data_IF_063394865676
#
_entry.id   IF_063394865676
#
_cell.length_a   1.000
_cell.length_b   1.000
_cell.length_c   1.000
_cell.angle_alpha   90.00
_cell.angle_beta   90.00
_cell.angle_gamma   90.00
#
_symmetry.space_group_name_H-M   'P 1'
#
loop_
_entity.id
_entity.type
_entity.pdbx_description
1 polymer ?
#
# COMPACT_ATOMS: atom_id res chain seq x y z
N UNK A 1 34.60 116.02 -3.60
CA UNK A 1 36.01 115.91 -3.60
C UNK A 1 36.48 115.03 -2.15
N UNK A 2 37.26 114.21 -2.22
CA UNK A 2 37.33 113.20 -0.99
C UNK A 2 36.96 112.53 -0.64
N UNK A 3 37.37 111.20 0.41
CA UNK A 3 37.15 110.43 1.38
C UNK A 3 36.38 108.94 0.71
N UNK A 4 36.69 107.74 1.02
CA UNK A 4 37.58 107.30 2.03
C UNK A 4 37.66 105.82 1.70
N UNK A 5 38.84 105.19 2.68
CA UNK A 5 39.35 104.00 3.14
C UNK A 5 38.08 103.02 3.63
N UNK A 6 38.47 101.86 4.32
CA UNK A 6 39.50 100.86 4.04
C UNK A 6 39.15 99.72 3.98
N UNK A 7 39.43 98.29 3.44
CA UNK A 7 40.63 97.31 3.75
C UNK A 7 41.14 96.72 5.15
N UNK A 8 41.31 95.72 5.62
CA UNK A 8 41.44 94.20 5.02
C UNK A 8 41.20 93.00 6.01
N UNK A 9 40.90 92.27 5.33
CA UNK A 9 40.93 90.65 5.94
C UNK A 9 40.25 89.98 7.12
N UNK A 10 40.55 88.62 7.00
CA UNK A 10 40.40 87.14 8.04
C UNK A 10 39.09 86.91 7.75
N UNK A 11 39.14 85.79 7.05
CA UNK A 11 40.07 84.15 6.92
C UNK A 11 39.40 83.15 8.01
N UNK A 12 39.44 82.27 7.45
CA UNK A 12 38.70 80.71 8.29
C UNK A 12 37.48 80.73 7.97
N UNK A 13 36.85 79.55 8.25
CA UNK A 13 37.21 78.21 8.94
C UNK A 13 36.53 77.27 8.05
N UNK A 14 36.98 76.22 7.02
CA UNK A 14 36.16 75.23 6.18
C UNK A 14 36.26 73.61 6.68
N UNK A 15 36.24 73.68 8.30
CA UNK A 15 35.83 72.23 8.64
C UNK A 15 34.59 71.97 9.04
N UNK A 16 33.19 72.43 9.30
CA UNK A 16 32.35 72.45 9.93
C UNK A 16 31.60 71.62 8.53
N UNK A 17 31.53 72.16 7.42
CA UNK A 17 30.28 71.61 6.52
C UNK A 17 30.73 69.70 5.94
N UNK A 18 31.65 69.28 5.87
CA UNK A 18 31.89 68.03 5.74
C UNK A 18 31.52 67.21 6.56
N UNK A 19 31.45 67.86 8.17
CA UNK A 19 30.65 66.67 9.43
C UNK A 19 28.95 66.87 8.42
N UNK A 20 28.36 68.27 8.45
CA UNK A 20 27.29 67.86 8.44
C UNK A 20 26.75 67.07 7.34
N UNK A 21 27.63 66.78 5.99
CA UNK A 21 27.32 66.46 4.62
C UNK A 21 27.03 64.92 5.30
N UNK A 22 27.80 63.98 6.07
CA UNK A 22 28.73 62.56 6.72
C UNK A 22 27.17 62.18 6.91
N UNK A 23 26.61 63.66 8.28
CA UNK A 23 25.58 63.18 9.11
C UNK A 23 24.11 62.62 8.25
N UNK A 24 23.84 63.61 7.33
CA UNK A 24 22.83 63.45 6.03
C UNK A 24 22.92 62.18 5.65
N UNK A 25 24.43 61.74 5.12
CA UNK A 25 24.83 60.48 4.36
C UNK A 25 24.47 58.97 5.49
N UNK A 26 25.03 59.31 6.37
CA UNK A 26 24.22 58.62 7.47
C UNK A 26 23.13 58.13 8.02
N UNK A 27 22.59 59.52 7.86
CA UNK A 27 20.94 58.89 8.16
C UNK A 27 20.23 58.44 6.91
N UNK A 28 20.86 58.53 5.85
CA UNK A 28 20.13 58.06 4.34
C UNK A 28 20.42 56.39 4.46
N UNK A 29 21.43 56.11 5.34
CA UNK A 29 21.34 54.41 5.47
C UNK A 29 21.12 53.73 6.57
N UNK A 30 20.77 54.85 7.49
CA UNK A 30 20.16 54.20 8.92
C UNK A 30 18.24 54.24 8.54
N UNK A 31 17.98 53.91 7.76
CA UNK A 31 16.62 53.64 7.45
C UNK A 31 16.33 51.82 6.60
N UNK A 32 17.24 51.55 7.44
CA UNK A 32 16.91 50.10 7.42
C UNK A 32 15.90 49.19 8.75
N UNK A 33 14.74 50.47 8.44
CA UNK A 33 13.34 49.70 9.17
C UNK A 33 13.60 48.24 9.01
N UNK A 34 12.75 47.34 10.43
CA UNK A 34 12.99 46.16 10.23
C UNK A 34 11.73 45.75 9.13
N UNK A 35 11.62 45.34 8.25
CA UNK A 35 11.35 44.40 6.85
C UNK A 35 10.37 43.43 7.42
N UNK A 36 10.18 43.26 8.72
CA UNK A 36 9.91 41.73 9.34
C UNK A 36 7.99 41.74 9.01
N UNK A 37 7.67 41.18 8.24
CA UNK A 37 6.18 40.62 8.38
C UNK A 37 5.23 41.65 8.40
N UNK A 38 5.16 42.80 7.79
CA UNK A 38 3.92 43.06 6.97
C UNK A 38 4.17 42.55 5.77
N UNK A 39 4.24 41.58 5.45
CA UNK A 39 3.22 40.49 4.24
C UNK A 39 2.37 41.07 4.06
N UNK A 40 1.49 41.72 4.01
CA UNK A 40 0.66 42.36 3.30
C UNK A 40 -0.35 40.94 2.78
N UNK A 41 -1.92 40.45 2.80
CA UNK A 41 -2.97 39.56 2.35
C UNK A 41 -2.46 40.17 0.94
N UNK A 42 -1.60 40.24 -0.04
CA UNK A 42 -1.60 40.32 -1.21
C UNK A 42 -2.21 38.98 -1.52
N UNK A 43 -3.70 39.05 -2.21
CA UNK A 43 -4.17 37.31 -2.74
C UNK A 43 -3.35 37.01 -3.84
N UNK A 44 -2.81 36.22 -3.49
CA UNK A 44 -2.20 34.96 -4.48
C UNK A 44 -3.10 34.90 -5.92
N UNK A 45 -2.84 35.51 -6.99
CA UNK A 45 -3.61 35.81 -8.37
C UNK A 45 -3.11 35.77 -9.33
N UNK A 46 -2.92 34.17 -9.69
CA UNK A 46 -2.61 33.61 -11.29
C UNK A 46 -3.03 33.92 -12.18
N UNK A 47 -2.69 34.26 -13.95
CA UNK A 47 -3.67 34.65 -14.92
C UNK A 47 -3.91 33.63 -15.50
N UNK A 48 -3.29 32.27 -15.02
CA UNK A 48 -3.62 31.00 -15.99
C UNK A 48 -2.75 30.52 -15.00
N UNK A 49 -3.23 28.63 -15.61
CA UNK A 49 -2.50 27.77 -14.66
C UNK A 49 -1.00 27.30 -14.84
N UNK A 50 -0.11 28.10 -15.80
CA UNK A 50 1.09 27.76 -16.19
C UNK A 50 1.72 28.94 -14.85
N UNK A 51 1.54 29.92 -14.57
CA UNK A 51 1.76 31.35 -14.27
C UNK A 51 2.07 30.58 -12.29
N UNK A 52 0.95 29.41 -12.12
CA UNK A 52 0.45 29.17 -10.99
C UNK A 52 1.70 27.89 -10.68
N UNK A 53 1.76 27.03 -11.56
CA UNK A 53 3.35 25.98 -11.74
C UNK A 53 4.28 26.04 -11.68
N UNK A 54 4.56 27.11 -12.54
CA UNK A 54 6.02 28.11 -12.54
C UNK A 54 6.69 28.52 -10.85
N UNK A 55 5.51 29.03 -10.57
CA UNK A 55 5.79 29.83 -9.08
C UNK A 55 6.03 28.23 -8.24
N UNK A 56 4.88 27.15 -8.37
CA UNK A 56 5.07 25.88 -7.37
C UNK A 56 6.32 25.49 -7.36
N UNK A 57 6.94 25.46 -8.38
CA UNK A 57 8.54 24.60 -8.77
C UNK A 57 9.65 25.13 -8.19
N UNK A 58 9.43 27.26 -8.25
CA UNK A 58 9.92 28.06 -7.54
C UNK A 58 10.13 27.94 -5.61
N UNK A 59 8.85 27.57 -5.30
CA UNK A 59 8.52 27.19 -4.07
C UNK A 59 9.65 25.58 -3.61
N UNK A 60 9.54 24.93 -4.27
CA UNK A 60 9.67 23.58 -4.35
C UNK A 60 11.29 23.51 -4.54
N UNK A 61 12.28 24.44 -5.36
CA UNK A 61 13.33 24.95 -5.01
C UNK A 61 13.77 25.02 -4.20
N UNK A 62 13.35 26.34 -3.83
CA UNK A 62 13.50 26.42 -2.33
C UNK A 62 13.32 25.76 -1.20
N UNK A 63 12.63 24.87 -1.41
CA UNK A 63 12.09 24.15 -0.23
C UNK A 63 13.80 23.01 -0.13
N UNK A 64 13.47 22.47 -1.10
CA UNK A 64 15.06 21.98 -1.47
C UNK A 64 16.26 22.28 -1.56
N UNK A 65 16.50 23.51 -1.13
CA UNK A 65 17.43 24.23 -0.57
C UNK A 65 17.62 24.67 1.23
N UNK A 66 16.34 24.19 1.45
CA UNK A 66 16.23 24.97 3.02
C UNK A 66 17.36 23.16 3.71
N UNK A 67 18.42 23.18 4.87
CA UNK A 67 19.03 22.55 5.57
C UNK A 67 18.16 22.40 6.31
N UNK A 68 17.30 21.21 6.86
CA UNK A 68 16.35 20.70 8.29
C UNK A 68 17.29 20.62 9.36
N UNK A 69 18.63 20.56 9.29
CA UNK A 69 19.05 20.58 10.83
C UNK A 69 19.32 21.98 11.58
N UNK A 70 19.54 23.03 10.70
CA UNK A 70 19.66 24.00 12.09
C UNK A 70 18.22 24.32 12.47
N UNK A 71 18.19 24.84 14.29
CA UNK A 71 16.91 25.38 14.89
C UNK A 71 16.22 26.51 14.19
N UNK A 72 17.28 27.35 13.08
CA UNK A 72 17.03 28.46 12.93
C UNK A 72 16.34 28.24 11.11
N UNK A 73 16.35 27.04 10.29
CA UNK A 73 15.48 27.15 9.06
C UNK A 73 14.02 26.68 9.58
N UNK A 74 13.41 26.21 10.73
CA UNK A 74 11.94 26.05 10.66
C UNK A 74 11.00 26.39 10.45
N UNK A 75 11.64 28.37 11.26
CA UNK A 75 10.50 29.43 10.19
C UNK A 75 10.36 29.55 9.16
N UNK A 76 11.40 29.43 8.26
CA UNK A 76 11.79 29.90 6.89
C UNK A 76 11.23 28.87 6.06
N UNK A 77 11.17 26.91 6.10
CA UNK A 77 10.94 26.16 5.77
C UNK A 77 9.02 26.07 6.71
N UNK A 78 8.82 26.66 7.36
CA UNK A 78 7.19 26.69 8.03
C UNK A 78 6.57 27.86 6.83
N UNK A 79 7.71 28.79 6.45
CA UNK A 79 6.59 29.71 5.52
C UNK A 79 6.85 29.40 3.76
N UNK A 80 7.68 28.26 3.63
CA UNK A 80 7.24 28.27 2.14
C UNK A 80 6.69 27.09 2.52
N UNK A 81 6.37 25.97 3.04
CA UNK A 81 5.28 25.36 3.09
C UNK A 81 3.79 25.98 3.05
N UNK A 82 3.63 27.25 4.07
CA UNK A 82 2.54 27.86 3.65
C UNK A 82 2.31 28.62 2.66
N UNK A 83 3.47 28.77 1.93
CA UNK A 83 3.44 29.76 0.81
C UNK A 83 2.61 28.49 -0.33
N UNK A 84 3.04 26.94 -0.42
CA UNK A 84 3.41 26.01 -1.35
C UNK A 84 1.45 25.86 -1.53
N UNK A 85 0.78 25.56 0.26
CA UNK A 85 -0.37 25.41 0.32
C UNK A 85 -1.04 26.37 -0.37
N UNK A 86 -1.17 27.35 0.06
CA UNK A 86 -1.67 28.96 -0.31
C UNK A 86 -1.97 28.87 -2.15
N UNK A 87 -0.98 28.98 -2.37
CA UNK A 87 -0.67 28.97 -4.15
C UNK A 87 -1.53 27.75 -4.35
N UNK A 88 -1.37 26.42 -4.05
CA UNK A 88 -2.80 25.13 -4.29
C UNK A 88 -3.93 25.56 -3.93
N UNK A 89 -4.00 26.24 -2.66
CA UNK A 89 -5.71 27.20 -2.49
C UNK A 89 -5.90 27.94 -3.42
N UNK A 90 -4.85 28.55 -3.78
CA UNK A 90 -5.60 29.78 -5.27
C UNK A 90 -6.06 29.25 -5.96
N UNK A 91 -6.58 27.88 -6.06
CA UNK A 91 -7.14 27.13 -7.22
C UNK A 91 -8.79 26.90 -7.16
N UNK A 92 -9.65 28.29 -7.34
CA UNK A 92 -10.58 28.29 -6.75
C UNK A 92 -11.73 28.44 -8.05
N UNK A 93 -11.33 27.77 -9.27
CA UNK A 93 -12.33 27.22 -10.61
C UNK A 93 -11.80 26.21 -11.40
N UNK A 94 -12.89 25.78 -11.72
CA UNK A 94 -12.39 24.63 -12.52
C UNK A 94 -11.31 25.19 -14.27
N UNK A 95 -11.36 26.11 -14.69
CA UNK A 95 -10.53 26.41 -15.50
C UNK A 95 -9.27 26.50 -15.17
N UNK A 96 -8.90 27.59 -14.00
CA UNK A 96 -7.89 27.38 -13.66
C UNK A 96 -7.41 25.73 -13.29
N UNK A 97 -8.10 24.79 -12.64
CA UNK A 97 -7.28 23.74 -12.47
C UNK A 97 -6.94 22.59 -13.73
N UNK A 98 -7.82 23.10 -15.07
CA UNK A 98 -7.71 22.32 -15.99
C UNK A 98 -6.65 22.84 -16.57
N UNK A 99 -6.08 24.53 -16.39
CA UNK A 99 -4.82 24.95 -16.96
C UNK A 99 -3.67 24.33 -16.29
N UNK A 100 -3.65 23.81 -14.71
CA UNK A 100 -2.82 23.55 -14.08
C UNK A 100 -2.43 22.07 -14.55
N UNK A 101 -3.54 21.12 -15.17
CA UNK A 101 -3.26 20.11 -15.05
C UNK A 101 -2.34 19.94 -16.52
N UNK A 102 -2.70 20.57 -17.75
CA UNK A 102 -2.40 21.44 -18.80
C UNK A 102 -0.95 21.46 -18.94
N UNK A 103 -0.56 22.09 -17.68
CA UNK A 103 0.81 22.86 -17.25
C UNK A 103 1.43 21.79 -16.65
N UNK A 104 1.16 21.01 -16.20
CA UNK A 104 2.02 19.84 -15.19
C UNK A 104 2.75 19.04 -16.20
N UNK A 105 1.59 18.16 -17.43
CA UNK A 105 1.91 17.39 -18.17
C UNK A 105 3.31 17.63 -18.99
N UNK A 106 3.95 18.97 -19.36
CA UNK A 106 5.14 19.25 -19.82
C UNK A 106 6.66 19.22 -19.82
N UNK A 107 6.68 18.72 -18.33
CA UNK A 107 8.31 18.09 -17.58
C UNK A 107 7.80 17.54 -16.11
N UNK A 108 9.04 16.92 -15.60
CA UNK A 108 9.02 16.50 -14.13
C UNK A 108 9.15 17.62 -13.11
N UNK A 109 8.19 17.70 -12.12
CA UNK A 109 8.02 18.23 -10.85
C UNK A 109 8.68 18.17 -9.51
N UNK A 110 8.67 18.45 -8.73
CA UNK A 110 9.29 17.96 -7.26
C UNK A 110 7.63 17.88 -6.39
N UNK A 111 6.75 18.02 -6.74
CA UNK A 111 5.66 17.26 -6.48
C UNK A 111 4.65 16.51 -6.80
N UNK A 112 3.77 15.56 -6.79
CA UNK A 112 2.71 14.71 -7.23
C UNK A 112 1.51 15.91 -7.58
N UNK A 113 0.97 15.28 -8.68
CA UNK A 113 -0.22 16.15 -8.94
C UNK A 113 -0.98 14.96 -9.36
N UNK A 114 -2.60 15.04 -9.50
CA UNK A 114 -3.02 13.62 -9.95
C UNK A 114 -4.52 14.86 -9.90
N UNK A 115 -5.30 14.34 -10.82
CA UNK A 115 -6.40 14.29 -11.87
C UNK A 115 -7.67 13.63 -12.14
N UNK A 116 -8.61 13.05 -11.37
CA UNK A 116 -9.40 11.94 -12.05
C UNK A 116 -10.25 12.22 -13.72
N UNK A 117 -10.52 11.31 -13.99
CA UNK A 117 -11.34 11.66 -15.17
C UNK A 117 -12.37 12.16 -15.55
N UNK A 118 -12.98 12.82 -14.61
CA UNK A 118 -14.18 13.22 -14.62
C UNK A 118 -14.38 14.96 -13.81
N UNK A 119 -12.55 14.74 -14.02
CA UNK A 119 -11.87 16.71 -13.47
C UNK A 119 -12.60 16.77 -12.15
N UNK A 120 -13.66 16.03 -10.94
CA UNK A 120 -13.86 17.23 -10.15
C UNK A 120 -13.15 16.65 -8.12
N UNK A 121 -12.63 15.59 -8.84
CA UNK A 121 -11.53 15.70 -7.62
C UNK A 121 -9.90 15.55 -8.17
N UNK A 122 -8.73 16.14 -7.19
CA UNK A 122 -7.45 16.52 -7.79
C UNK A 122 -7.00 16.45 -6.30
N UNK A 123 -5.64 15.73 -6.75
CA UNK A 123 -4.88 15.88 -5.02
C UNK A 123 -3.10 16.69 -5.44
N UNK A 124 -2.65 17.00 -4.75
CA UNK A 124 -1.14 18.03 -4.79
C UNK A 124 -0.43 16.93 -3.22
N UNK A 125 0.98 16.43 -3.69
CA UNK A 125 1.73 15.85 -2.72
C UNK A 125 2.79 16.45 -2.80
N UNK A 126 3.51 16.77 -1.65
CA UNK A 126 5.10 16.99 -1.91
C UNK A 126 5.62 16.44 -0.35
N UNK A 127 6.73 16.48 -0.48
CA UNK A 127 8.07 16.46 0.69
C UNK A 127 7.75 17.98 1.64
N UNK A 128 6.85 18.37 2.56
CA UNK A 128 7.10 19.50 3.48
C UNK A 128 8.59 19.93 4.17
N UNK A 129 9.69 18.61 4.11
CA UNK A 129 10.67 18.69 5.11
C UNK A 129 10.40 18.88 6.63
N UNK A 130 11.54 19.12 7.62
CA UNK A 130 11.44 19.60 8.96
C UNK A 130 10.30 19.28 9.79
N UNK A 131 9.45 18.28 9.73
CA UNK A 131 8.86 17.82 10.70
C UNK A 131 9.71 16.25 11.54
N UNK A 132 10.09 16.61 12.76
CA UNK A 132 10.63 15.49 13.43
C UNK A 132 9.63 14.59 14.07
N UNK A 133 9.22 13.28 12.47
CA UNK A 133 7.99 12.47 13.22
C UNK A 133 8.34 11.94 11.72
N UNK A 134 6.88 11.26 11.51
CA UNK A 134 6.51 10.60 10.36
C UNK A 134 5.93 11.52 9.03
N UNK A 135 4.77 12.46 9.72
CA UNK A 135 3.87 13.59 8.83
C UNK A 135 5.03 14.45 7.97
N UNK A 136 6.05 14.21 7.25
CA UNK A 136 6.89 14.68 6.05
C UNK A 136 6.44 14.99 4.93
N UNK A 137 5.57 14.25 4.55
CA UNK A 137 4.57 14.36 2.98
C UNK A 137 3.08 15.31 3.45
N UNK A 138 2.56 16.27 2.18
CA UNK A 138 1.41 16.76 2.74
C UNK A 138 1.19 16.32 1.45
N UNK A 139 -0.62 16.57 1.91
CA UNK A 139 -1.62 15.93 0.72
C UNK A 139 -3.14 17.09 0.67
N UNK A 140 -3.11 18.00 -0.33
CA UNK A 140 -4.31 18.62 -0.36
C UNK A 140 -5.17 18.23 -1.49
N UNK A 141 -6.02 17.92 -1.02
CA UNK A 141 -7.30 17.55 -2.42
C UNK A 141 -8.01 18.98 -2.25
N UNK A 142 -8.04 18.79 -4.26
CA UNK A 142 -9.14 19.81 -4.36
C UNK A 142 -10.35 19.18 -5.13
N UNK A 143 -11.78 19.82 -4.73
CA UNK A 143 -13.01 19.17 -5.63
C UNK A 143 -13.81 20.07 -5.53
N UNK A 144 -14.65 19.71 -6.77
CA UNK A 144 -15.39 20.34 -7.31
C UNK A 144 -16.81 20.22 -6.91
N UNK A 145 -17.32 21.86 -6.37
CA UNK A 145 -18.75 22.26 -5.63
C UNK A 145 -19.20 23.03 -6.53
N UNK A 146 -20.50 22.72 -7.46
CA UNK A 146 -20.81 23.64 -8.83
C UNK A 146 -19.72 24.05 -9.89
N UNK A 147 -19.78 25.29 -9.66
CA UNK A 147 -18.25 25.61 -10.68
C UNK A 147 -17.39 26.23 -9.70
N UNK A 148 -17.28 25.92 -8.44
CA UNK A 148 -16.14 26.33 -7.81
C UNK A 148 -15.27 25.56 -7.30
N UNK A 149 -13.52 25.43 -7.05
CA UNK A 149 -12.97 24.60 -6.43
C UNK A 149 -12.69 24.70 -4.87
N UNK A 150 -12.73 23.88 -3.98
CA UNK A 150 -12.76 23.89 -2.61
C UNK A 150 -11.30 22.81 -2.22
N UNK A 151 -10.47 23.32 -1.50
CA UNK A 151 -9.52 22.72 -0.98
C UNK A 151 -9.93 21.93 0.51
N UNK A 152 -9.37 20.91 1.20
CA UNK A 152 -9.28 20.48 1.82
C UNK A 152 -7.72 19.31 1.73
N UNK A 153 -7.29 19.41 2.91
CA UNK A 153 -6.03 18.65 3.73
C UNK A 153 -6.61 17.47 3.50
N UNK A 154 -6.06 16.36 3.15
CA UNK A 154 -6.20 14.99 3.59
C UNK A 154 -4.96 14.97 4.66
N UNK A 155 -5.08 13.89 5.80
CA UNK A 155 -4.73 13.85 7.34
C UNK A 155 -4.83 12.33 7.43
N UNK A 156 -3.86 11.44 7.81
CA UNK A 156 -3.19 10.62 8.00
C UNK A 156 -1.35 10.45 7.33
N UNK A 157 -1.38 8.99 7.59
CA UNK A 157 0.41 8.93 6.88
C UNK A 157 0.20 9.31 5.47
N UNK A 158 1.65 9.74 5.44
CA UNK A 158 1.91 10.20 4.22
C UNK A 158 2.24 9.57 3.42
N UNK A 159 1.94 9.95 1.93
CA UNK A 159 1.75 9.33 0.93
C UNK A 159 1.96 10.47 -0.05
N UNK A 160 2.85 9.60 -1.49
CA UNK A 160 2.78 10.16 -3.15
C UNK A 160 1.53 9.67 -3.70
N UNK A 161 0.42 10.32 -3.94
CA UNK A 161 -0.81 9.64 -5.09
C UNK A 161 -0.06 9.79 -6.47
N UNK A 162 -0.63 9.18 -7.42
CA UNK A 162 -0.07 8.68 -8.57
C UNK A 162 -1.06 8.52 -9.08
N UNK A 163 -2.05 8.34 -8.62
CA UNK A 163 -3.76 7.86 -9.58
C UNK A 163 -4.74 8.62 -8.93
N UNK A 164 -6.09 8.70 -9.80
CA UNK A 164 -7.72 8.75 -9.32
C UNK A 164 -8.37 7.89 -9.89
N UNK A 165 -8.69 7.19 -9.64
CA UNK A 165 -10.00 6.33 -10.43
C UNK A 165 -11.59 6.65 -9.64
N UNK A 166 -12.08 7.01 -11.10
CA UNK A 166 -13.62 7.05 -10.12
C UNK A 166 -14.72 6.57 -10.66
N UNK A 167 -15.29 6.37 -9.46
CA UNK A 167 -16.31 5.09 -8.88
C UNK A 167 -17.63 5.69 -9.01
N UNK A 168 -18.20 5.27 -10.00
CA UNK A 168 -20.05 5.61 -9.95
C UNK A 168 -20.83 4.30 -9.31
N UNK A 169 -21.67 5.17 -8.54
CA UNK A 169 -22.87 4.59 -7.85
C UNK A 169 -23.93 4.47 -8.74
N UNK A 170 -24.67 3.64 -8.91
CA UNK A 170 -26.06 3.18 -9.36
C UNK A 170 -26.91 4.58 -8.80
N UNK A 171 -26.96 5.30 -8.00
CA UNK A 171 -27.59 6.77 -7.51
C UNK A 171 -27.13 7.59 -8.26
N UNK A 172 -25.86 8.14 -9.01
CA UNK A 172 -25.05 8.92 -9.32
C UNK A 172 -24.28 9.43 -8.40
N UNK A 173 -24.09 8.81 -7.03
CA UNK A 173 -22.73 9.29 -6.22
C UNK A 173 -21.49 8.92 -7.03
N UNK A 174 -20.51 9.51 -6.77
CA UNK A 174 -19.30 9.47 -7.17
C UNK A 174 -18.14 9.28 -6.02
N UNK A 175 -17.94 8.21 -5.65
CA UNK A 175 -16.92 7.67 -4.75
C UNK A 175 -15.52 7.72 -5.90
N UNK A 176 -14.09 8.18 -5.39
CA UNK A 176 -12.80 8.51 -5.69
C UNK A 176 -11.59 7.57 -4.87
N UNK A 177 -11.63 6.27 -5.43
CA UNK A 177 -10.04 5.75 -4.91
C UNK A 177 -8.98 6.46 -5.66
N UNK A 178 -8.42 7.35 -4.59
CA UNK A 178 -6.68 7.15 -5.12
C UNK A 178 -5.85 6.51 -5.02
N UNK A 179 -4.89 6.47 -5.72
CA UNK A 179 -3.45 5.36 -5.36
C UNK A 179 -2.23 6.18 -5.73
N UNK A 180 -1.46 5.80 -4.38
CA UNK A 180 -0.53 6.10 -3.92
C UNK A 180 0.49 5.39 -3.16
N UNK A 181 1.96 6.24 -3.33
CA UNK A 181 3.03 5.34 -2.91
C UNK A 181 3.49 6.09 -1.21
N UNK A 182 4.35 5.52 -0.34
CA UNK A 182 4.68 5.46 0.66
C UNK A 182 5.95 5.00 0.85
N UNK A 183 6.25 5.86 2.10
CA UNK A 183 7.68 5.00 2.75
C UNK A 183 7.02 4.83 4.49
N UNK A 184 8.10 3.77 5.19
CA UNK A 184 7.77 3.33 6.24
C UNK A 184 8.82 4.32 7.27
N UNK A 185 8.91 4.22 8.44
CA UNK A 185 9.92 5.25 9.06
C UNK A 185 11.73 4.72 9.38
N UNK A 186 11.69 2.87 8.65
CA UNK A 186 12.30 2.36 8.39
C UNK A 186 13.27 2.77 7.04
N UNK A 187 12.13 3.08 6.18
CA UNK A 187 12.45 3.84 4.83
C UNK A 187 11.50 2.53 4.12
N UNK A 188 10.73 1.92 4.17
CA UNK A 188 10.54 0.50 3.24
C UNK A 188 9.07 1.32 2.37
N UNK A 189 9.29 1.04 1.00
CA UNK A 189 8.70 1.27 0.34
C UNK A 189 6.81 0.50 0.40
N UNK A 190 5.74 1.23 0.78
CA UNK A 190 4.66 0.84 0.53
C UNK A 190 3.22 1.34 -0.19
N UNK A 191 2.37 0.38 -0.84
CA UNK A 191 1.31 1.45 -1.31
C UNK A 191 -0.22 1.34 -0.72
N UNK A 192 -0.92 2.24 -1.23
CA UNK A 192 -1.74 2.58 -0.66
C UNK A 192 -2.95 3.15 -1.59
N UNK A 193 -4.46 2.48 -0.97
CA UNK A 193 -5.49 2.96 -1.86
C UNK A 193 -6.50 3.79 -0.60
N UNK A 194 -6.63 5.12 -1.21
CA UNK A 194 -7.49 5.94 -0.15
C UNK A 194 -8.84 6.27 -1.07
N UNK A 195 -10.04 5.93 -0.84
CA UNK A 195 -11.73 5.86 -0.32
C UNK A 195 -12.00 7.09 -0.03
N UNK A 196 -12.65 7.96 -1.06
CA UNK A 196 -13.32 9.50 -0.81
C UNK A 196 -14.54 9.71 -1.83
N UNK A 197 -15.01 10.65 -1.06
CA UNK A 197 -16.82 10.78 -1.18
C UNK A 197 -16.84 12.46 -1.57
N UNK A 198 -17.42 13.07 -2.28
CA UNK A 198 -17.80 14.61 -2.68
C UNK A 198 -19.23 14.51 -2.06
N UNK A 199 -18.99 14.81 -0.64
CA UNK A 199 -21.43 15.34 -0.10
C UNK A 199 -21.33 16.65 -0.28
N UNK A 200 -22.33 17.16 0.13
CA UNK A 200 -22.92 18.51 0.64
C UNK A 200 -22.18 19.42 1.48
N UNK A 201 -21.67 18.50 2.12
CA UNK A 201 -20.63 19.24 3.44
C UNK A 201 -19.09 19.31 3.44
N UNK A 202 -18.88 18.44 2.52
CA UNK A 202 -17.58 18.28 2.03
C UNK A 202 -16.87 17.11 1.28
N UNK A 203 -15.63 17.09 1.58
CA UNK A 203 -14.90 15.75 1.20
C UNK A 203 -15.34 15.15 2.41
N UNK A 204 -15.27 13.70 1.95
CA UNK A 204 -14.85 12.84 3.65
C UNK A 204 -14.62 11.16 3.07
N UNK A 205 -13.97 10.38 3.85
CA UNK A 205 -13.85 9.24 3.77
C UNK A 205 -14.90 8.49 3.00
N UNK A 206 -14.54 7.43 2.26
CA UNK A 206 -15.73 6.42 1.61
C UNK A 206 -15.60 4.75 1.66
N UNK A 207 -16.39 4.51 2.99
CA UNK A 207 -16.02 3.08 3.63
C UNK A 207 -16.64 1.76 2.87
N UNK A 208 -15.71 2.15 1.91
CA UNK A 208 -16.38 1.38 0.09
C UNK A 208 -15.31 -0.50 -0.11
N UNK A 209 -14.21 -0.24 0.88
CA UNK A 209 -13.19 -1.45 0.97
C UNK A 209 -14.23 -2.63 1.91
N UNK A 210 -13.15 -3.76 2.25
CA UNK A 210 -14.03 -4.84 2.76
C UNK A 210 -14.06 -4.53 4.21
N UNK A 211 -14.68 -5.44 4.79
CA UNK A 211 -14.86 -4.73 6.62
C UNK A 211 -14.98 -3.20 6.56
N UNK A 212 -15.50 -2.39 6.12
CA UNK A 212 -16.10 -1.35 6.03
C UNK A 212 -14.91 -0.24 5.91
N UNK A 213 -13.84 -0.42 5.35
CA UNK A 213 -12.16 0.63 5.46
C UNK A 213 -12.47 1.34 4.48
N UNK A 214 -11.89 2.37 4.87
CA UNK A 214 -11.85 3.53 3.80
C UNK A 214 -10.36 3.71 3.31
N UNK A 215 -9.51 3.28 4.13
CA UNK A 215 -8.32 3.22 3.30
C UNK A 215 -7.52 1.16 3.23
N UNK A 216 -6.95 0.87 2.15
CA UNK A 216 -5.95 -0.22 2.33
C UNK A 216 -4.70 -0.13 1.78
N UNK A 217 -3.97 -0.27 2.68
CA UNK A 217 -2.54 -0.96 2.66
C UNK A 217 -1.56 -2.03 1.95
N UNK A 218 -0.99 -1.94 0.87
CA UNK A 218 0.23 -2.95 0.65
C UNK A 218 1.10 -2.83 1.25
N UNK A 219 1.71 -3.67 2.37
CA UNK A 219 2.87 -3.18 3.17
C UNK A 219 3.60 -4.53 2.87
N UNK A 220 5.19 -4.73 3.18
CA UNK A 220 6.17 -5.35 3.25
C UNK A 220 5.99 -6.34 4.99
N UNK A 221 5.71 -7.66 5.06
CA UNK A 221 6.46 -8.23 6.26
C UNK A 221 7.52 -7.76 6.81
N UNK A 222 7.69 -7.68 7.54
CA UNK A 222 8.90 -7.15 8.30
C UNK A 222 10.14 -7.97 8.20
N UNK A 223 9.80 -8.96 8.15
CA UNK A 223 10.92 -10.36 7.95
C UNK A 223 11.23 -10.66 6.53
N UNK A 224 10.81 -10.53 5.25
CA UNK A 224 11.28 -10.54 3.92
C UNK A 224 12.07 -9.80 3.27
N UNK A 225 12.65 -9.87 2.33
CA UNK A 225 13.61 -9.46 1.10
C UNK A 225 13.12 -8.00 0.95
N UNK A 226 13.47 -6.92 1.24
CA UNK A 226 12.81 -5.65 1.21
C UNK A 226 12.70 -5.08 -0.57
N UNK A 227 13.46 -5.92 -1.01
CA UNK A 227 13.39 -5.88 -2.30
C UNK A 227 11.99 -5.95 -2.64
N UNK A 228 10.51 -6.57 -2.11
CA UNK A 228 9.95 -7.33 -2.27
C UNK A 228 8.37 -6.44 -2.31
N UNK A 229 8.66 -5.12 -2.81
CA UNK A 229 7.05 -3.98 -2.46
C UNK A 229 6.16 -4.72 -3.73
N UNK A 230 5.15 -4.79 -3.49
CA UNK A 230 3.96 -5.43 -4.72
C UNK A 230 3.17 -4.49 -4.76
N UNK A 231 2.56 -3.95 -5.53
CA UNK A 231 1.55 -2.86 -5.52
C UNK A 231 0.24 -3.30 -6.39
N UNK A 232 -0.44 -2.71 -6.08
CA UNK A 232 -1.63 -2.81 -6.29
C UNK A 232 -2.56 -3.06 -8.02
N UNK A 233 -2.89 -3.70 -8.39
CA UNK A 233 -3.36 -3.71 -9.83
C UNK A 233 -4.63 -3.19 -9.99
N UNK A 234 -5.07 -2.21 -10.92
CA UNK A 234 -6.83 -1.51 -10.95
C UNK A 234 -7.22 -1.54 -12.20
N UNK A 235 -7.77 -2.04 -12.51
CA UNK A 235 -8.71 -1.60 -13.96
C UNK A 235 -8.92 -0.20 -13.91
N UNK A 236 -9.37 0.26 -15.06
CA UNK A 236 -9.03 1.30 -15.42
C UNK A 236 -10.23 2.21 -14.97
N UNK A 237 -11.56 1.88 -14.90
CA UNK A 237 -12.83 2.35 -14.12
C UNK A 237 -13.29 2.22 -12.59
N UNK A 238 -12.44 1.64 -11.96
CA UNK A 238 -11.57 1.14 -10.59
C UNK A 238 -12.65 -0.11 -10.38
N UNK A 239 -13.60 -0.59 -11.25
CA UNK A 239 -14.51 -1.76 -10.68
C UNK A 239 -14.07 -3.05 -10.18
N UNK A 240 -12.82 -3.57 -10.76
CA UNK A 240 -11.07 -4.45 -10.13
C UNK A 240 -10.34 -4.14 -9.59
N UNK A 241 -9.94 -4.29 -8.31
CA UNK A 241 -8.48 -3.85 -7.76
C UNK A 241 -8.35 -5.71 -7.16
N UNK A 242 -6.79 -5.75 -8.16
CA UNK A 242 -6.39 -6.81 -7.42
C UNK A 242 -5.66 -6.73 -6.03
N UNK A 243 -5.61 -7.21 -5.13
CA UNK A 243 -4.87 -6.94 -3.79
C UNK A 243 -3.79 -7.74 -3.92
N UNK A 244 -2.63 -7.33 -3.68
CA UNK A 244 -1.22 -8.52 -3.42
C UNK A 244 -1.55 -8.97 -1.97
N UNK A 245 -1.00 -10.24 -1.96
CA UNK A 245 -0.33 -10.95 -1.01
C UNK A 245 0.83 -11.91 -0.70
N UNK A 246 1.56 -11.37 0.14
CA UNK A 246 2.95 -12.05 0.04
C UNK A 246 3.34 -13.77 0.38
N UNK A 247 3.13 -14.57 -0.15
CA UNK A 247 3.33 -15.94 -0.01
C UNK A 247 5.02 -16.72 -0.52
N UNK A 248 5.46 -16.12 0.82
CA UNK A 248 7.19 -15.97 -0.05
C UNK A 248 7.84 -16.98 -0.24
N UNK A 249 8.38 -17.33 -1.45
CA UNK A 249 8.72 -16.37 -2.26
C UNK A 249 7.59 -15.62 -3.36
N UNK A 250 7.02 -16.01 -3.13
CA UNK A 250 5.72 -15.30 -4.45
C UNK A 250 4.86 -14.46 -3.78
N UNK A 251 4.24 -13.50 -4.81
CA UNK A 251 3.24 -12.62 -4.52
C UNK A 251 2.29 -13.30 -5.19
N UNK A 252 1.02 -13.42 -4.76
CA UNK A 252 -0.07 -14.17 -4.85
C UNK A 252 -1.10 -12.91 -4.99
N UNK A 253 -2.46 -12.82 -6.18
CA UNK A 253 -3.11 -11.44 -6.15
C UNK A 253 -4.85 -11.70 -5.56
N UNK A 254 -5.28 -11.20 -4.72
CA UNK A 254 -6.67 -11.75 -3.85
C UNK A 254 -7.35 -10.34 -5.13
N UNK A 255 -8.85 -10.92 -5.85
CA UNK A 255 -9.46 -10.05 -6.44
C UNK A 255 -10.07 -9.35 -6.08
N UNK A 256 -10.74 -7.93 -6.10
CA UNK A 256 -12.00 -7.19 -5.25
C UNK A 256 -12.29 -6.51 -6.19
N UNK A 257 -13.41 -7.17 -6.48
CA UNK A 257 -14.72 -6.42 -7.32
C UNK A 257 -16.19 -5.63 -6.47
N UNK A 258 -16.32 -4.83 -7.16
CA UNK A 258 -16.79 -3.32 -6.73
C UNK A 258 -18.88 -4.14 -7.40
N UNK A 259 -19.58 -3.94 -6.17
CA UNK A 259 -20.54 -4.85 -6.23
C UNK A 259 -21.33 -3.23 -5.59
N UNK A 260 -22.53 -3.14 -6.41
CA UNK A 260 -23.73 -1.96 -6.00
C UNK A 260 -24.61 -3.03 -4.88
N UNK A 261 -25.14 -2.36 -3.93
CA UNK A 261 -25.85 -2.90 -2.57
C UNK A 261 -27.23 -2.17 -2.58
N UNK A 262 -28.21 -2.19 -1.71
CA UNK A 262 -29.23 -0.94 -1.51
C UNK A 262 -28.47 0.07 -0.45
N UNK A 263 -27.37 0.08 -0.13
CA UNK A 263 -26.53 0.97 1.05
C UNK A 263 -25.44 1.76 -0.34
N UNK A 264 -24.76 1.00 -1.22
CA UNK A 264 -23.81 1.71 -2.11
C UNK A 264 -23.29 0.78 -2.75
N UNK A 265 -21.93 1.40 -3.43
CA UNK A 265 -21.19 0.47 -3.97
C UNK A 265 -20.17 0.21 -3.20
N UNK A 266 -19.66 -1.28 -2.94
CA UNK A 266 -18.43 -1.78 -2.05
C UNK A 266 -17.79 -2.32 -2.80
N UNK A 267 -16.66 -2.81 -2.07
CA UNK A 267 -15.54 -4.02 -2.76
C UNK A 267 -15.73 -5.27 -2.36
N UNK A 268 -16.15 -5.91 -2.87
CA UNK A 268 -16.22 -7.36 -1.91
C UNK A 268 -15.27 -8.14 -2.81
N UNK A 269 -14.47 -9.56 -1.52
CA UNK A 269 -13.82 -10.24 -2.67
C UNK A 269 -14.44 -10.53 -3.69
N UNK A 270 -14.00 -10.56 -4.69
CA UNK A 270 -13.93 -11.95 -6.01
C UNK A 270 -13.93 -13.12 -6.33
N UNK A 271 -14.46 -13.99 -6.81
CA UNK A 271 -14.95 -15.06 -6.17
C UNK A 271 -15.85 -16.03 -7.55
N UNK A 272 -15.07 -17.24 -8.04
CA UNK A 272 -15.56 -18.19 -8.83
C UNK A 272 -16.55 -18.98 -7.96
N UNK A 273 -17.35 -19.61 -8.65
CA UNK A 273 -18.45 -20.38 -8.07
C UNK A 273 -18.11 -21.88 -8.44
N UNK A 274 -17.40 -22.65 -7.42
CA UNK A 274 -17.10 -23.70 -7.55
C UNK A 274 -18.16 -24.36 -8.43
N UNK A 275 -17.78 -25.77 -9.17
CA UNK A 275 -18.77 -26.52 -9.84
C UNK A 275 -19.81 -28.08 -8.91
N UNK A 276 -19.50 -27.87 -7.56
CA UNK A 276 -19.47 -28.66 -6.90
C UNK A 276 -19.55 -28.25 -5.43
N UNK A 277 -20.42 -28.50 -4.12
CA UNK A 277 -20.48 -27.81 -2.77
C UNK A 277 -18.97 -28.82 -1.72
N UNK A 278 -18.36 -28.11 -1.43
CA UNK A 278 -17.28 -28.81 -0.33
C UNK A 278 -18.33 -28.63 1.14
N UNK A 279 -17.78 -30.18 1.61
CA UNK A 279 -18.17 -30.35 3.29
C UNK A 279 -16.75 -30.82 4.15
N UNK A 280 -16.87 -30.77 5.00
CA UNK A 280 -15.44 -30.63 6.06
C UNK A 280 -14.88 -31.85 5.80
N UNK A 281 -15.50 -32.78 5.39
CA UNK A 281 -14.94 -34.41 5.02
C UNK A 281 -14.27 -34.22 3.51
N UNK A 282 -14.23 -33.31 3.09
CA UNK A 282 -13.58 -33.21 1.97
C UNK A 282 -12.22 -33.15 1.71
N UNK A 283 -11.37 -32.25 2.93
CA UNK A 283 -10.28 -32.08 3.18
C UNK A 283 -9.52 -32.81 4.35
N UNK A 284 -10.35 -34.01 4.86
CA UNK A 284 -10.17 -35.19 5.68
C UNK A 284 -9.27 -36.09 4.81
N UNK A 285 -8.21 -36.89 4.84
CA UNK A 285 -7.24 -37.54 4.29
C UNK A 285 -7.89 -38.73 3.48
N UNK A 286 -8.35 -39.34 3.12
CA UNK A 286 -9.06 -40.59 2.19
C UNK A 286 -7.57 -41.75 2.53
N UNK A 287 -6.94 -41.45 2.79
CA UNK A 287 -5.83 -42.49 2.11
C UNK A 287 -4.95 -43.24 3.33
N UNK A 288 -4.29 -44.35 2.83
CA UNK A 288 -3.50 -44.66 4.10
C UNK A 288 -2.03 -44.43 4.92
N UNK A 289 -1.91 -42.97 3.49
CA UNK A 289 -0.80 -42.11 3.58
C UNK A 289 -0.95 -40.74 4.27
N UNK A 290 -2.10 -40.31 4.82
CA UNK A 290 -2.26 -39.04 5.30
C UNK A 290 -1.94 -38.13 4.38
N UNK A 291 -2.26 -38.51 3.37
CA UNK A 291 -2.08 -37.47 1.94
C UNK A 291 -3.32 -36.52 1.36
N UNK A 292 -2.93 -35.30 0.83
CA UNK A 292 -4.33 -34.09 0.77
C UNK A 292 -4.51 -34.99 -0.51
N UNK A 293 -5.82 -35.28 -0.11
CA UNK A 293 -7.24 -35.52 -1.38
C UNK A 293 -6.29 -35.01 -2.45
N UNK A 294 -6.92 -35.36 -3.63
CA UNK A 294 -6.25 -35.31 -5.02
C UNK A 294 -4.69 -35.22 -5.59
N UNK A 295 -3.82 -35.78 -4.29
CA UNK A 295 -2.28 -35.47 -4.70
C UNK A 295 -2.41 -37.40 -5.34
N UNK A 296 -1.43 -37.50 -5.61
CA UNK A 296 -0.55 -38.82 -6.15
C UNK A 296 -0.57 -39.29 -5.19
N UNK A 297 -0.41 -40.95 -4.49
CA UNK A 297 -0.11 -41.52 -4.20
C UNK A 297 1.09 -42.69 -4.07
N UNK A 298 1.97 -42.84 -3.10
CA UNK A 298 2.88 -43.67 -2.91
C UNK A 298 2.74 -45.16 -3.45
N UNK A 299 3.38 -45.78 -4.78
CA UNK A 299 3.09 -47.26 -4.57
C UNK A 299 4.20 -47.94 -3.58
N UNK A 300 5.16 -47.45 -2.60
CA UNK A 300 5.31 -47.89 -1.54
C UNK A 300 5.78 -46.90 -0.58
N UNK A 301 5.42 -47.10 0.74
CA UNK A 301 5.98 -46.38 1.81
C UNK A 301 6.74 -46.89 2.92
N UNK A 302 7.65 -46.21 3.80
CA UNK A 302 8.41 -47.33 4.15
C UNK A 302 8.47 -46.21 5.75
N UNK A 303 7.78 -46.62 6.98
CA UNK A 303 7.91 -45.51 8.24
C UNK A 303 8.63 -46.36 9.25
N UNK A 304 9.94 -45.11 9.76
CA UNK A 304 10.84 -45.43 10.84
C UNK A 304 11.36 -43.84 11.38
N UNK A 305 12.99 -43.98 11.09
CA UNK A 305 13.43 -43.11 11.72
C UNK A 305 13.60 -41.98 10.27
N UNK A 306 13.31 -42.41 9.36
CA UNK A 306 13.29 -41.96 8.08
C UNK A 306 11.69 -42.00 7.83
N UNK A 307 10.78 -41.38 6.81
CA UNK A 307 9.61 -41.50 5.93
C UNK A 307 10.39 -42.05 4.86
N UNK A 308 9.70 -43.02 3.67
CA UNK A 308 10.57 -42.78 2.51
C UNK A 308 9.18 -43.17 1.42
N UNK A 309 8.92 -42.25 0.68
CA UNK A 309 7.75 -42.71 -0.32
C UNK A 309 7.93 -42.66 -1.53
N UNK A 310 7.46 -43.93 -2.14
CA UNK A 310 8.11 -44.44 -3.73
C UNK A 310 7.03 -43.76 -5.01
N UNK A 311 7.42 -43.52 -5.57
CA UNK A 311 6.11 -43.48 -6.88
C UNK A 311 6.11 -43.65 -8.03
N UNK A 312 5.12 -44.03 -8.69
CA UNK A 312 5.42 -44.73 -10.12
C UNK A 312 5.99 -43.85 -11.28
N UNK A 313 5.99 -42.30 -10.85
CA UNK A 313 7.16 -42.11 -11.74
C UNK A 313 8.86 -42.17 -11.68
N UNK A 314 8.72 -42.90 -10.66
CA UNK A 314 10.23 -43.78 -10.19
C UNK A 314 10.89 -42.02 -9.16
N UNK A 315 9.99 -41.48 -8.80
CA UNK A 315 10.46 -40.30 -7.57
C UNK A 315 10.55 -40.90 -6.31
N UNK A 316 11.46 -41.09 -5.69
CA UNK A 316 11.34 -41.63 -4.55
C UNK A 316 11.75 -40.15 -3.39
N UNK A 317 11.04 -39.85 -2.29
CA UNK A 317 11.28 -38.87 -1.09
C UNK A 317 11.57 -39.16 -0.39
N UNK A 318 12.79 -39.03 0.97
CA UNK A 318 13.13 -39.28 1.96
C UNK A 318 13.16 -38.07 2.85
N UNK A 319 12.48 -38.47 3.76
CA UNK A 319 11.95 -37.27 4.93
C UNK A 319 12.91 -38.14 6.32
N UNK A 320 13.86 -37.08 6.87
CA UNK A 320 14.50 -37.73 8.60
C UNK A 320 14.47 -35.92 8.85
N UNK A 321 13.75 -36.27 10.34
CA UNK A 321 14.06 -34.62 10.90
C UNK A 321 15.20 -35.47 11.99
N UNK A 322 16.25 -33.80 11.93
CA UNK A 322 17.44 -33.60 13.01
C UNK A 322 16.77 -33.12 14.17
N UNK A 323 16.89 -33.68 15.31
CA UNK A 323 16.29 -33.09 16.52
C UNK A 323 17.33 -32.44 17.31
N UNK A 324 18.33 -32.11 16.81
CA UNK A 324 19.99 -31.62 17.42
C UNK A 324 19.89 -30.18 16.87
N UNK A 325 19.45 -29.95 15.65
CA UNK A 325 19.94 -28.80 14.83
C UNK A 325 18.28 -28.70 14.53
N UNK A 326 17.60 -29.29 14.82
CA UNK A 326 15.64 -28.60 14.46
C UNK A 326 15.77 -28.13 13.00
N UNK A 327 15.91 -29.25 12.21
CA UNK A 327 15.60 -29.11 10.78
C UNK A 327 15.89 -30.52 10.28
N UNK A 328 15.00 -30.81 8.91
CA UNK A 328 14.16 -31.63 8.16
C UNK A 328 15.34 -31.98 7.02
N UNK A 329 15.67 -32.87 6.98
CA UNK A 329 16.69 -33.40 5.56
C UNK A 329 15.74 -33.59 4.78
N UNK A 330 15.43 -33.38 3.66
CA UNK A 330 14.92 -34.25 2.32
C UNK A 330 15.85 -34.74 1.24
N UNK A 331 15.48 -35.97 0.97
CA UNK A 331 16.56 -36.35 -0.58
C UNK A 331 15.29 -37.07 -1.38
N UNK A 332 15.51 -36.42 -2.61
CA UNK A 332 14.94 -36.75 -3.69
C UNK A 332 15.40 -37.07 -5.16
N UNK A 333 15.22 -38.70 -4.99
CA UNK A 333 15.76 -39.62 -5.84
C UNK A 333 15.03 -39.77 -7.13
N UNK A 334 15.49 -39.06 -8.41
CA UNK A 334 15.07 -39.06 -9.31
C UNK A 334 15.93 -39.88 -11.00
N UNK A 335 14.91 -40.64 -11.32
CA UNK A 335 15.46 -41.76 -11.82
C UNK A 335 16.66 -42.63 -11.94
N UNK A 336 17.14 -42.70 -10.50
CA UNK A 336 18.04 -43.74 -9.93
C UNK A 336 19.74 -43.12 -9.99
N UNK A 337 19.88 -41.61 -10.70
CA UNK A 337 20.96 -40.96 -10.97
C UNK A 337 20.91 -39.78 -10.23
N UNK A 338 19.68 -38.59 -10.32
CA UNK A 338 19.63 -37.60 -10.13
C UNK A 338 19.64 -37.71 -8.30
N UNK A 339 20.20 -36.76 -7.53
CA UNK A 339 19.35 -36.85 -6.16
C UNK A 339 19.80 -35.09 -5.67
N UNK A 340 18.30 -34.78 -5.55
CA UNK A 340 18.36 -33.65 -4.66
C UNK A 340 18.02 -33.57 -3.45
N UNK A 341 18.79 -32.58 -2.68
CA UNK A 341 19.01 -32.33 -1.20
C UNK A 341 18.11 -31.16 -0.90
N UNK A 342 17.50 -30.80 -0.35
CA UNK A 342 16.65 -30.02 0.25
C UNK A 342 16.59 -29.74 1.23
N UNK A 343 17.22 -28.75 2.22
CA UNK A 343 17.12 -28.43 3.80
C UNK A 343 16.36 -27.78 4.08
N UNK A 344 15.33 -27.77 4.93
CA UNK A 344 14.30 -27.03 5.75
C UNK A 344 14.31 -27.12 6.73
N UNK A 345 13.96 -25.69 8.11
CA UNK A 345 13.59 -25.77 8.97
C UNK A 345 13.10 -26.05 9.92
N UNK A 346 12.66 -26.65 11.02
CA UNK A 346 11.63 -27.71 12.14
C UNK A 346 11.60 -29.17 11.50
N UNK A 347 10.13 -29.06 12.01
CA UNK A 347 9.66 -30.60 11.74
C UNK A 347 8.63 -30.81 10.58
N UNK A 348 9.25 -31.60 9.47
CA UNK A 348 8.61 -31.08 8.62
C UNK A 348 8.10 -32.83 8.28
N UNK A 349 6.95 -32.80 7.22
CA UNK A 349 6.10 -33.65 6.70
C UNK A 349 5.31 -33.72 5.36
N UNK A 350 5.83 -35.01 4.35
CA UNK A 350 5.84 -34.75 3.11
C UNK A 350 4.14 -35.13 2.97
N UNK A 351 3.01 -34.38 2.68
CA UNK A 351 1.42 -34.33 2.46
C UNK A 351 1.16 -34.46 1.38
N UNK A 352 1.78 -34.28 0.33
CA UNK A 352 1.42 -34.69 -1.33
C UNK A 352 2.11 -34.39 -2.01
N UNK A 353 2.19 -34.96 -3.39
CA UNK A 353 2.51 -34.80 -4.43
C UNK A 353 1.64 -34.55 -5.77
N UNK A 354 1.98 -33.85 -7.08
CA UNK A 354 1.54 -33.93 -8.18
C UNK A 354 2.68 -33.44 -9.44
N UNK A 355 2.83 -34.42 -10.30
CA UNK A 355 3.64 -34.14 -11.32
C UNK A 355 5.00 -34.20 -10.51
N UNK A 356 5.93 -32.79 -11.23
CA UNK A 356 7.23 -32.37 -10.51
C UNK A 356 6.81 -31.65 -9.20
N UNK A 357 6.00 -31.40 -8.91
CA UNK A 357 5.39 -30.61 -7.06
C UNK A 357 5.34 -31.85 -6.33
N UNK A 358 6.07 -31.25 -5.20
CA UNK A 358 6.20 -31.64 -3.68
C UNK A 358 5.44 -30.80 -2.48
N UNK A 359 4.03 -31.32 -2.14
CA UNK A 359 3.69 -30.36 -0.91
C UNK A 359 3.96 -31.37 0.50
N UNK A 360 4.95 -29.92 1.54
CA UNK A 360 5.27 -30.04 2.40
C UNK A 360 4.70 -29.43 3.56
N UNK A 361 4.34 -30.01 4.37
CA UNK A 361 3.58 -29.36 6.02
C UNK A 361 4.65 -29.04 6.78
N UNK A 362 5.00 -27.80 7.06
CA UNK A 362 5.91 -27.46 8.52
C UNK A 362 5.02 -27.32 9.58
N UNK A 363 5.56 -27.96 10.87
CA UNK A 363 5.07 -27.94 12.21
C UNK A 363 5.62 -26.59 13.19
N UNK A 364 4.52 -25.90 13.60
CA UNK A 364 5.34 -24.75 14.52
C UNK A 364 4.38 -23.83 15.41
N UNK A 365 4.42 -22.46 15.64
CA UNK A 365 3.28 -21.58 16.49
C UNK A 365 2.31 -21.65 15.16
N UNK A 366 2.49 -21.69 14.06
CA UNK A 366 1.55 -21.84 12.72
C UNK A 366 2.20 -22.81 11.58
N UNK A 367 0.67 -23.56 11.53
CA UNK A 367 1.29 -24.95 10.96
C UNK A 367 1.74 -24.58 9.35
N UNK A 368 3.19 -23.90 8.64
CA UNK A 368 2.65 -23.67 7.33
C UNK A 368 2.72 -24.74 5.85
N UNK A 369 1.76 -24.53 4.70
CA UNK A 369 2.27 -25.01 4.01
C UNK A 369 3.88 -24.91 2.93
N UNK A 370 4.31 -25.91 2.06
CA UNK A 370 5.08 -25.31 1.57
C UNK A 370 5.05 -26.29 0.18
N UNK A 371 4.95 -25.51 -1.36
CA UNK A 371 5.50 -26.30 -2.52
C UNK A 371 6.73 -25.90 -2.93
N UNK A 372 7.54 -27.20 -2.98
CA UNK A 372 8.78 -27.06 -3.98
C UNK A 372 8.52 -27.94 -4.88
N UNK A 373 9.11 -27.11 -6.00
CA UNK A 373 9.17 -27.47 -6.86
C UNK A 373 10.51 -28.42 -7.75
N UNK A 374 10.41 -29.35 -8.15
CA UNK A 374 11.38 -30.03 -8.87
C UNK A 374 12.46 -30.04 -9.86
N UNK A 375 11.87 -29.02 -10.78
CA UNK A 375 12.06 -28.80 -12.21
C UNK A 375 13.44 -27.30 -12.11
N UNK A 376 12.47 -26.26 -10.68
CA UNK A 376 12.93 -25.09 -10.87
C UNK A 376 14.06 -25.57 -9.84
N UNK A 377 14.08 -26.40 -8.76
CA UNK A 377 14.65 -26.79 -7.06
C UNK A 377 14.64 -25.96 -6.31
N UNK A 378 13.56 -24.97 -6.28
CA UNK A 378 13.02 -24.14 -5.28
C UNK A 378 11.67 -24.62 -4.36
N UNK A 379 11.63 -23.82 -3.30
CA UNK A 379 10.40 -23.41 -2.47
C UNK A 379 9.52 -22.42 -3.69
N UNK A 380 8.57 -22.45 -4.10
CA UNK A 380 7.88 -21.26 -5.19
C UNK A 380 6.76 -20.75 -4.00
N UNK A 381 6.20 -21.55 -2.95
CA UNK A 381 5.52 -20.76 -2.18
C UNK A 381 5.79 -21.26 -0.61
N UNK A 382 5.40 -20.51 0.01
CA UNK A 382 4.86 -20.73 1.73
C UNK A 382 3.84 -19.57 2.27
N UNK A 383 3.23 -20.84 2.85
CA UNK A 383 1.56 -19.92 3.68
C UNK A 383 1.42 -20.95 4.74
N UNK A 384 0.96 -20.09 5.37
CA UNK A 384 -0.05 -20.52 6.76
C UNK A 384 -1.43 -20.74 5.95
N UNK A 385 -1.96 -22.23 6.42
CA UNK A 385 -2.88 -23.20 5.80
C UNK A 385 -3.82 -24.20 6.78
N UNK A 386 -5.42 -23.57 6.79
CA UNK A 386 -5.87 -24.69 7.70
C UNK A 386 -6.09 -25.85 7.42
N UNK A 387 -6.54 -26.15 6.22
CA UNK A 387 -7.36 -26.89 5.25
C UNK A 387 -6.78 -27.36 3.87
N UNK A 388 -6.39 -28.43 3.60
CA UNK A 388 -5.75 -28.23 1.99
C UNK A 388 -6.54 -29.72 0.97
N UNK A 389 -6.28 -29.18 0.13
CA UNK A 389 -7.21 -30.45 -1.26
C UNK A 389 -6.52 -29.60 -2.76
N UNK A 390 -6.13 -30.95 -3.05
CA UNK A 390 -6.09 -30.45 -4.67
C UNK A 390 -6.88 -30.80 -5.78
N UNK A 391 -7.57 -30.30 -6.65
CA UNK A 391 -8.69 -30.80 -7.84
C UNK A 391 -8.27 -29.90 -9.11
N UNK A 392 -7.87 -31.02 -9.87
CA UNK A 392 -7.03 -31.00 -11.32
C UNK A 392 -5.77 -29.64 -10.81
N UNK A 393 -5.79 -28.46 -11.13
CA UNK A 393 -4.63 -27.69 -11.93
C UNK A 393 -5.05 -26.41 -10.30
N UNK A 394 -6.09 -26.39 -9.42
CA UNK A 394 -6.56 -25.90 -8.82
C UNK A 394 -5.55 -26.51 -7.21
N UNK A 395 -5.15 -25.45 -6.50
CA UNK A 395 -5.37 -25.46 -5.01
C UNK A 395 -6.55 -25.19 -3.98
N UNK A 396 -7.32 -26.05 -3.13
CA UNK A 396 -8.46 -25.75 -2.45
C UNK A 396 -8.16 -25.58 -1.14
N UNK A 397 -8.44 -24.64 -0.22
CA UNK A 397 -7.73 -24.59 0.96
C UNK A 397 -8.85 -23.65 1.67
N UNK A 398 -8.55 -23.18 2.89
CA UNK A 398 -9.77 -22.56 3.95
C UNK A 398 -8.63 -21.37 4.70
N UNK A 399 -9.69 -20.48 4.99
CA UNK A 399 -8.63 -19.49 5.92
C UNK A 399 -10.24 -19.52 6.98
N UNK A 400 -9.63 -18.99 8.47
CA UNK A 400 -11.06 -18.81 9.32
C UNK A 400 -11.14 -17.40 9.35
N UNK A 401 -12.42 -17.26 9.70
CA UNK A 401 -12.98 -15.91 9.31
C UNK A 401 -14.08 -15.79 10.89
N UNK A 402 -14.26 -14.36 11.37
CA UNK A 402 -15.11 -14.17 12.32
C UNK A 402 -16.47 -14.92 11.89
N UNK A 403 -16.97 -15.04 13.29
CA UNK A 403 -18.49 -15.31 12.81
C UNK A 403 -19.21 -14.17 12.60
N UNK A 404 -18.80 -12.86 12.85
CA UNK A 404 -19.93 -11.59 12.72
C UNK A 404 -19.72 -10.95 11.21
N UNK A 405 -18.96 -11.76 10.34
CA UNK A 405 -18.29 -11.11 8.88
C UNK A 405 -18.82 -12.25 7.80
N UNK A 406 -19.84 -13.30 8.79
CA UNK A 406 -20.52 -14.60 8.15
C UNK A 406 -21.85 -14.16 7.63
N UNK A 407 -22.21 -13.24 6.69
CA UNK A 407 -23.48 -12.83 6.53
C UNK A 407 -25.09 -13.87 6.25
N UNK A 408 -24.75 -15.40 6.13
CA UNK A 408 -25.46 -16.35 6.49
C UNK A 408 -25.45 -17.20 7.79
N UNK A 409 -24.54 -17.35 8.37
CA UNK A 409 -24.17 -18.00 9.90
C UNK A 409 -25.59 -18.59 10.13
N UNK A 410 -26.91 -17.80 9.93
CA UNK A 410 -27.70 -19.20 10.73
C UNK A 410 -28.06 -19.97 9.29
N UNK A 411 -27.61 -20.36 8.28
CA UNK A 411 -28.25 -20.89 7.69
C UNK A 411 -27.27 -22.33 7.66
N UNK A 412 -26.33 -22.04 8.02
CA UNK A 412 -25.07 -23.21 8.23
C UNK A 412 -25.12 -24.02 9.28
N UNK A 413 -25.50 -25.72 8.86
CA UNK A 413 -25.55 -26.40 9.72
C UNK A 413 -24.23 -26.70 11.05
N UNK A 414 -23.78 -25.82 11.92
CA UNK A 414 -22.88 -26.38 12.71
C UNK A 414 -23.22 -26.86 13.87
N UNK A 415 -23.16 -28.34 13.77
CA UNK A 415 -23.76 -28.92 14.84
C UNK A 415 -23.03 -29.34 16.12
N UNK A 416 -23.20 -28.45 16.72
CA UNK A 416 -21.93 -28.11 18.45
C UNK A 416 -22.62 -29.12 19.48
N UNK A 417 -21.83 -29.97 19.94
CA UNK A 417 -22.44 -29.93 21.37
C UNK A 417 -22.10 -29.06 22.30
N UNK A 418 -22.44 -29.31 23.02
CA UNK A 418 -22.58 -27.61 24.01
C UNK A 418 -21.28 -27.52 24.70
N UNK A 419 -20.95 -26.08 24.44
CA UNK A 419 -19.54 -25.70 25.34
C UNK A 419 -18.64 -25.63 23.99
N UNK A 420 -18.44 -26.10 22.69
CA UNK A 420 -17.18 -26.28 21.65
C UNK A 420 -17.37 -24.21 21.20
N UNK A 421 -16.18 -24.22 20.62
CA UNK A 421 -16.02 -22.87 19.93
C UNK A 421 -16.20 -23.03 18.46
N UNK A 422 -16.97 -22.37 18.30
CA UNK A 422 -17.31 -22.81 16.54
C UNK A 422 -16.31 -22.17 15.83
N UNK A 423 -16.11 -21.88 15.05
CA UNK A 423 -15.23 -21.32 13.90
C UNK A 423 -15.27 -21.41 12.43
N UNK A 424 -15.71 -20.59 11.94
CA UNK A 424 -15.95 -20.62 10.21
C UNK A 424 -15.00 -20.12 9.20
N UNK A 425 -14.92 -21.00 8.02
CA UNK A 425 -14.06 -20.71 7.69
C UNK A 425 -14.16 -20.50 5.99
N UNK A 426 -14.08 -19.21 5.17
CA UNK A 426 -13.70 -18.97 3.77
C UNK A 426 -12.97 -20.07 2.99
N UNK A 427 -14.19 -20.52 1.91
CA UNK A 427 -13.04 -21.95 1.21
C UNK A 427 -12.24 -20.27 -0.04
N UNK A 428 -11.20 -20.76 -0.30
CA UNK A 428 -10.99 -20.32 -1.44
C UNK A 428 -10.00 -21.32 -2.60
N UNK A 429 -9.80 -21.05 -3.86
CA UNK A 429 -9.09 -21.61 -4.83
C UNK A 429 -8.06 -20.64 -5.11
N UNK A 430 -6.66 -21.21 -5.42
CA UNK A 430 -5.54 -20.77 -6.31
C UNK A 430 -5.47 -22.21 -7.64
N UNK A 431 -5.04 -21.23 -9.01
CA UNK A 431 -3.87 -22.20 -9.69
C UNK A 431 -2.75 -21.95 -8.99
N UNK A 432 -1.81 -23.30 -8.68
CA UNK A 432 -0.40 -22.88 -8.08
C UNK A 432 0.57 -23.76 -8.48
N UNK A 433 0.39 -23.61 -10.27
CA UNK A 433 0.99 -24.06 -10.95
C UNK A 433 1.85 -22.72 -12.19
N UNK A 434 0.73 -21.69 -11.73
CA UNK A 434 1.53 -20.27 -11.95
C UNK A 434 2.45 -19.32 -11.59
N UNK A 435 3.16 -18.29 -12.00
CA UNK A 435 4.23 -17.74 -11.21
C UNK A 435 3.36 -16.59 -10.38
N UNK A 436 2.47 -16.02 -11.04
CA UNK A 436 1.95 -14.97 -9.83
C UNK A 436 0.26 -15.34 -9.57
N UNK A 437 -0.07 -16.22 -8.87
CA UNK A 437 -1.34 -17.29 -8.80
C UNK A 437 -2.66 -15.51 -8.28
N UNK A 438 -3.84 -16.51 -9.28
CA UNK A 438 -4.83 -15.52 -8.52
C UNK A 438 -5.82 -16.50 -7.13
N UNK A 439 -5.93 -16.16 -5.94
CA UNK A 439 -6.70 -16.54 -4.65
C UNK A 439 -7.95 -15.70 -4.86
N UNK A 440 -8.88 -17.17 -5.45
CA UNK A 440 -10.37 -16.20 -5.92
C UNK A 440 -11.09 -17.24 -4.60
N UNK A 441 -12.24 -16.56 -4.26
CA UNK A 441 -13.22 -16.83 -2.88
C UNK A 441 -14.10 -17.80 -3.81
N UNK A 442 -14.25 -19.10 -3.25
CA UNK A 442 -14.84 -19.84 -4.00
C UNK A 442 -16.68 -19.65 -3.91
N UNK A 443 -16.91 -18.52 -3.17
CA UNK A 443 -18.86 -18.37 -2.83
C UNK A 443 -18.97 -19.27 -1.69
N UNK A 444 -18.05 -20.17 -0.94
CA UNK A 444 -18.81 -20.98 -0.27
C UNK A 444 -17.97 -20.99 1.86
N UNK A 445 -18.40 -21.08 2.71
CA UNK A 445 -18.14 -20.78 3.71
C UNK A 445 -18.55 -22.52 4.71
N UNK A 446 -17.45 -22.66 5.33
CA UNK A 446 -17.88 -24.40 6.16
C UNK A 446 -17.41 -23.62 7.19
N UNK A 447 -17.92 -24.87 8.20
CA UNK A 447 -17.84 -24.72 9.14
C UNK A 447 -17.46 -25.67 10.73
N UNK A 448 -16.54 -25.29 11.34
CA UNK A 448 -15.65 -26.72 12.45
C UNK A 448 -15.64 -26.34 13.75
N UNK A 449 -15.15 -27.06 14.45
CA UNK A 449 -14.55 -27.02 16.12
C UNK A 449 -13.01 -26.37 16.63
N UNK A 450 -12.89 -25.45 16.64
CA UNK A 450 -11.41 -25.08 17.42
C UNK A 450 -10.97 -26.45 17.92
N UNK A 451 -11.38 -26.96 19.09
CA UNK A 451 -11.28 -27.98 20.20
C UNK A 451 -11.50 -29.39 19.09
N UNK A 452 -12.16 -29.80 18.28
CA UNK A 452 -12.88 -30.73 17.81
C UNK A 452 -12.73 -30.99 16.23
N UNK A 453 -11.66 -31.51 16.14
CA UNK A 453 -11.39 -32.26 14.74
C UNK A 453 -12.55 -32.97 13.62
N UNK A 454 -13.02 -31.67 13.08
CA UNK A 454 -13.79 -32.13 12.61
C UNK A 454 -14.00 -31.63 10.91
N UNK A 455 -12.80 -30.85 10.70
CA UNK A 455 -12.08 -30.49 9.57
C UNK A 455 -10.39 -30.56 10.20
N UNK A 456 -9.93 -31.36 9.12
CA UNK A 456 -8.19 -32.00 9.56
C UNK A 456 -7.12 -30.92 9.15
N UNK A 457 -6.61 -30.68 10.82
CA UNK A 457 -5.82 -30.02 10.67
C UNK A 457 -4.42 -30.67 10.11
N UNK A 458 -3.71 -29.93 9.02
CA UNK A 458 -1.97 -30.08 8.43
C UNK A 458 -0.87 -30.79 9.71
#
# INVERSE_FOLDING_TARGET
MQTTSTIKHGFMNTKIGRVILVLYLLLSVASCDTAETKMQRKYLHFSNGRELVEHLDQLFVQLAQIDPAPSESKPLLTSVNEQIRKTIESIKNQRLLAEVAESYIYKAHEFGFILSEDRRLAVFSWDAMGEVGTNKLKNIALYTKGHKIIPSSLYGEPIIYHEAHTIQDSKSKHSYVIHGKGKTQEGHDFYRLDALNITPNGLSEAPIFPDRQYSMISAHPIDADARLSADFSIEKDGSLILKPEFWYPTVVYRPLELKGDSTGNRFHEGGFTLKYQLNANDFNPKNNYNFINGSELPIKALDGNHSTHSFDDRINVSVKHEKEENVSQIQVGIYGADLIHIELAGTISLIGKKGDLLFFSQKGLDNKVLLYDLVKKNIVWSKSMENLLISNDKLIFTEPVQAHQVSNKEEIDCKSGTGVQQTYYKVYALNYDVPNPIVEYTQQILCGYRENQSLAKL
#
